data_IF_169786975937
#
_entry.id   IF_169786975937
#
_cell.length_a   1.000
_cell.length_b   1.000
_cell.length_c   1.000
_cell.angle_alpha   90.00
_cell.angle_beta   90.00
_cell.angle_gamma   90.00
#
_symmetry.space_group_name_H-M   'P 1'
#
loop_
_entity.id
_entity.type
_entity.pdbx_description
1 polymer ?
#
# COMPACT_ATOMS: atom_id res chain seq x y z
N UNK A 1 -20.93 29.60 51.49
CA UNK A 1 -20.23 28.02 51.56
C UNK A 1 -20.54 28.14 49.99
N UNK A 2 -19.85 28.30 48.80
CA UNK A 2 -19.76 27.55 47.14
C UNK A 2 -19.87 26.59 47.00
N UNK A 3 -21.23 26.04 46.42
CA UNK A 3 -21.69 24.53 46.26
C UNK A 3 -21.16 24.32 45.01
N UNK A 4 -19.40 23.30 44.64
CA UNK A 4 -18.94 23.55 43.28
C UNK A 4 -19.75 22.31 42.77
N UNK A 5 -20.21 22.47 41.13
CA UNK A 5 -20.51 22.01 40.33
C UNK A 5 -19.74 20.53 39.84
N UNK A 6 -20.10 19.53 39.96
CA UNK A 6 -19.51 18.94 39.41
C UNK A 6 -19.91 18.56 37.84
N UNK A 7 -18.44 18.43 36.98
CA UNK A 7 -18.35 18.03 35.44
C UNK A 7 -18.98 16.52 35.70
N UNK A 8 -19.87 16.85 34.73
CA UNK A 8 -20.28 15.41 33.88
C UNK A 8 -19.45 14.68 33.10
N UNK A 9 -19.46 13.57 33.50
CA UNK A 9 -18.38 12.44 33.10
C UNK A 9 -19.01 12.24 31.85
N UNK A 10 -18.65 12.09 30.72
CA UNK A 10 -19.42 12.26 29.15
C UNK A 10 -18.65 10.34 29.48
N UNK A 11 -19.78 9.49 29.72
CA UNK A 11 -19.20 7.83 29.25
C UNK A 11 -20.17 7.25 27.49
N UNK A 12 -18.51 7.46 27.49
CA UNK A 12 -18.98 6.97 25.91
C UNK A 12 -19.60 5.91 25.79
N UNK A 13 -20.76 5.40 24.90
CA UNK A 13 -21.60 4.40 24.81
C UNK A 13 -20.59 3.08 24.43
N UNK A 14 -20.79 2.17 24.87
CA UNK A 14 -20.18 0.97 24.65
C UNK A 14 -20.54 0.63 22.83
N UNK A 15 -19.39 0.36 22.69
CA UNK A 15 -18.91 0.41 20.70
C UNK A 15 -19.62 -0.75 20.54
N UNK A 16 -19.94 -1.79 21.41
CA UNK A 16 -20.10 -3.54 20.93
C UNK A 16 -21.76 -3.64 20.55
N UNK A 17 -22.59 -2.50 20.94
CA UNK A 17 -24.22 -2.85 20.29
C UNK A 17 -24.16 -2.05 18.76
N UNK A 18 -23.37 -1.71 18.05
CA UNK A 18 -23.21 -1.07 16.80
C UNK A 18 -22.94 -2.32 15.85
N UNK A 19 -24.38 -2.92 15.21
CA UNK A 19 -24.07 -3.83 14.48
C UNK A 19 -23.08 -4.15 13.57
N UNK A 20 -22.34 -3.23 13.10
CA UNK A 20 -21.18 -3.05 12.24
C UNK A 20 -19.95 -3.40 12.63
N UNK A 21 -19.54 -2.72 14.21
CA UNK A 21 -18.42 -3.23 14.91
C UNK A 21 -17.78 -4.30 15.04
N UNK A 22 -18.22 -5.23 15.16
CA UNK A 22 -17.59 -6.53 15.64
C UNK A 22 -17.14 -6.96 14.16
N UNK A 23 -18.01 -6.74 12.91
CA UNK A 23 -17.66 -7.05 11.70
C UNK A 23 -16.42 -6.68 11.28
N UNK A 24 -16.39 -5.10 11.80
CA UNK A 24 -14.88 -4.53 11.21
C UNK A 24 -13.79 -5.13 12.33
N UNK A 25 -13.54 -5.16 13.64
CA UNK A 25 -12.96 -5.84 14.96
C UNK A 25 -12.52 -7.27 14.32
N UNK A 26 -13.48 -8.11 13.55
CA UNK A 26 -12.86 -9.32 13.39
C UNK A 26 -12.24 -9.60 11.66
N UNK A 27 -12.62 -8.26 11.04
CA UNK A 27 -11.83 -8.05 9.72
C UNK A 27 -10.40 -7.92 9.87
N UNK A 28 -10.35 -7.20 11.02
CA UNK A 28 -8.53 -6.17 11.57
C UNK A 28 -8.43 -7.43 12.77
N UNK A 29 -8.04 -8.51 12.72
CA UNK A 29 -7.33 -9.06 13.22
C UNK A 29 -6.59 -10.02 12.31
N UNK A 30 -5.27 -8.99 12.08
CA UNK A 30 -4.00 -9.12 11.37
C UNK A 30 -3.10 -9.88 12.46
N UNK A 31 -3.05 -10.91 11.47
CA UNK A 31 -2.34 -12.34 12.01
C UNK A 31 -0.51 -11.51 12.32
N UNK A 32 -0.67 -12.55 13.71
CA UNK A 32 0.38 -11.77 14.60
C UNK A 32 1.91 -12.14 14.28
N UNK A 33 1.98 -13.30 13.42
CA UNK A 33 3.46 -13.46 12.42
C UNK A 33 3.60 -11.86 11.79
N UNK A 34 3.07 -11.86 11.21
CA UNK A 34 2.96 -10.34 10.12
C UNK A 34 3.14 -9.00 10.87
N UNK A 35 2.42 -9.11 12.06
CA UNK A 35 2.63 -8.31 12.98
C UNK A 35 4.00 -7.74 13.04
N UNK A 36 4.34 -8.98 13.74
CA UNK A 36 6.06 -8.65 14.28
C UNK A 36 6.69 -8.66 12.72
N UNK A 37 6.66 -8.80 11.69
CA UNK A 37 7.48 -9.17 10.56
C UNK A 37 7.31 -8.01 10.11
N UNK A 38 6.37 -6.89 9.97
CA UNK A 38 6.13 -5.91 9.15
C UNK A 38 7.39 -4.89 8.88
N UNK A 39 8.76 -4.93 9.12
CA UNK A 39 9.61 -4.66 8.25
C UNK A 39 9.96 -5.84 7.39
N UNK A 40 10.50 -6.52 7.50
CA UNK A 40 10.12 -7.70 6.76
C UNK A 40 9.31 -7.50 5.24
N UNK A 41 8.44 -7.20 5.68
CA UNK A 41 7.36 -7.45 4.69
C UNK A 41 7.41 -6.00 3.88
N UNK A 42 8.07 -5.38 4.60
CA UNK A 42 8.01 -3.68 3.90
C UNK A 42 9.33 -4.15 2.75
N UNK A 43 10.59 -4.63 3.37
CA UNK A 43 11.84 -4.79 2.58
C UNK A 43 11.31 -5.62 1.27
N UNK A 44 10.01 -6.84 1.29
CA UNK A 44 10.09 -7.76 0.49
C UNK A 44 9.12 -7.05 -0.70
N UNK A 45 8.76 -6.13 -0.30
CA UNK A 45 7.86 -5.30 -1.56
C UNK A 45 8.94 -4.16 -1.86
N UNK A 46 9.62 -3.28 -1.07
CA UNK A 46 11.13 -2.32 -1.81
C UNK A 46 11.72 -3.45 -2.76
N UNK A 47 12.16 -4.80 -2.59
CA UNK A 47 12.83 -5.60 -3.26
C UNK A 47 12.05 -5.92 -4.53
N UNK A 48 11.29 -6.19 -4.64
CA UNK A 48 10.02 -6.53 -5.78
C UNK A 48 10.03 -5.27 -6.86
N UNK A 49 9.57 -3.71 -5.65
CA UNK A 49 9.44 -2.56 -6.90
C UNK A 49 10.70 -2.53 -7.50
N UNK A 50 11.57 -2.46 -6.88
CA UNK A 50 13.23 -1.99 -7.41
C UNK A 50 14.04 -3.00 -8.38
N UNK A 51 13.68 -4.27 -8.17
CA UNK A 51 14.85 -5.22 -8.98
C UNK A 51 14.89 -4.74 -10.38
N UNK A 52 15.21 -4.71 -11.59
CA UNK A 52 15.23 -4.54 -12.55
C UNK A 52 15.58 -6.09 -13.59
N UNK A 53 15.11 -5.85 -14.86
CA UNK A 53 15.19 -7.33 -15.76
C UNK A 53 16.77 -7.54 -15.90
N UNK A 54 17.46 -6.01 -15.81
CA UNK A 54 19.40 -6.37 -16.30
C UNK A 54 19.92 -6.95 -15.48
N UNK A 55 18.87 -6.81 -14.29
CA UNK A 55 20.10 -7.57 -13.34
C UNK A 55 19.86 -9.21 -12.88
N UNK A 56 19.09 -10.02 -14.21
CA UNK A 56 18.39 -11.02 -14.88
C UNK A 56 18.93 -11.82 -15.89
N UNK A 57 19.34 -11.07 -16.83
CA UNK A 57 19.38 -10.63 -18.18
C UNK A 57 20.76 -9.89 -18.76
N UNK A 58 21.44 -10.62 -19.32
CA UNK A 58 22.53 -9.76 -20.30
C UNK A 58 22.11 -9.73 -21.41
N UNK A 59 22.02 -8.27 -22.30
CA UNK A 59 22.03 -8.06 -24.27
C UNK A 59 22.58 -7.82 -24.76
N UNK A 60 23.49 -8.07 -24.99
CA UNK A 60 24.56 -8.32 -26.37
C UNK A 60 24.71 -7.53 -26.98
N UNK A 61 25.27 -6.32 -27.85
CA UNK A 61 25.36 -5.51 -28.74
C UNK A 61 24.43 -6.52 -30.11
N UNK A 62 24.76 -7.87 -30.09
CA UNK A 62 24.10 -8.24 -31.20
C UNK A 62 22.88 -8.64 -31.10
N UNK A 63 22.27 -8.31 -30.28
CA UNK A 63 20.67 -8.66 -29.91
C UNK A 63 20.76 -10.62 -29.33
N UNK A 64 21.45 -10.99 -28.70
CA UNK A 64 21.37 -12.16 -28.02
C UNK A 64 21.32 -12.12 -26.85
N UNK A 65 20.15 -12.50 -26.06
CA UNK A 65 19.83 -12.66 -24.43
C UNK A 65 20.24 -13.76 -24.03
N UNK A 66 21.25 -13.35 -22.79
CA UNK A 66 21.30 -14.85 -22.21
C UNK A 66 20.74 -14.36 -20.63
N UNK A 67 20.48 -15.60 -20.01
CA UNK A 67 20.47 -15.31 -18.45
C UNK A 67 21.56 -15.62 -17.79
N UNK A 68 21.35 -14.72 -16.63
CA UNK A 68 22.92 -14.58 -15.61
C UNK A 68 23.13 -15.49 -14.99
N UNK A 69 24.44 -16.08 -14.66
CA UNK A 69 24.52 -17.22 -13.63
C UNK A 69 23.57 -16.72 -12.05
N UNK A 70 22.51 -17.67 -11.42
CA UNK A 70 22.19 -17.33 -10.43
C UNK A 70 22.82 -16.76 -9.50
N UNK A 71 24.34 -17.08 -9.08
CA UNK A 71 25.24 -16.37 -7.84
C UNK A 71 25.29 -15.51 -8.24
N UNK A 72 25.77 -14.86 -9.69
CA UNK A 72 25.84 -13.23 -9.74
C UNK A 72 24.67 -12.82 -9.93
N UNK A 73 22.89 -12.84 -9.84
CA UNK A 73 21.77 -11.65 -9.71
C UNK A 73 21.77 -11.86 -7.91
N UNK A 74 21.02 -10.41 -7.68
CA UNK A 74 21.17 -9.92 -6.40
C UNK A 74 19.75 -10.83 -5.83
N UNK A 75 19.69 -10.87 -4.58
CA UNK A 75 18.77 -11.91 -4.18
C UNK A 75 17.38 -11.13 -4.49
N UNK A 76 17.22 -9.73 -4.71
CA UNK A 76 16.25 -9.15 -4.84
C UNK A 76 15.62 -8.93 -5.88
N UNK A 77 16.36 -9.24 -6.89
CA UNK A 77 16.10 -9.50 -8.29
C UNK A 77 15.42 -11.04 -8.68
N UNK A 78 16.27 -12.09 -7.76
CA UNK A 78 15.19 -13.10 -7.55
C UNK A 78 14.41 -13.15 -7.19
N UNK A 79 13.80 -12.25 -5.87
CA UNK A 79 12.61 -12.57 -5.71
C UNK A 79 11.52 -12.03 -6.49
N UNK A 80 11.94 -11.05 -7.40
CA UNK A 80 10.84 -10.27 -8.21
C UNK A 80 10.57 -11.14 -9.11
N UNK A 81 11.24 -12.47 -9.65
CA UNK A 81 10.72 -13.06 -10.57
C UNK A 81 10.06 -14.34 -10.47
N UNK A 82 9.14 -14.17 -11.47
CA UNK A 82 7.94 -15.23 -10.97
C UNK A 82 8.11 -16.17 -12.05
N UNK A 83 8.16 -16.26 -13.20
CA UNK A 83 8.64 -16.87 -14.55
C UNK A 83 9.62 -16.98 -15.38
N UNK A 84 10.87 -18.29 -15.37
CA UNK A 84 11.48 -18.53 -16.63
C UNK A 84 11.12 -19.54 -17.36
N UNK A 85 11.06 -19.39 -18.80
CA UNK A 85 11.01 -21.00 -19.29
C UNK A 85 12.20 -20.37 -20.78
N UNK A 86 12.23 -21.45 -20.74
CA UNK A 86 13.62 -21.42 -21.87
C UNK A 86 13.06 -22.68 -22.88
N UNK A 87 12.52 -22.37 -24.19
CA UNK A 87 12.17 -23.25 -24.99
C UNK A 87 13.40 -23.56 -26.33
N UNK A 88 13.52 -24.51 -26.24
CA UNK A 88 15.17 -24.96 -27.79
C UNK A 88 13.89 -25.02 -28.85
N UNK A 89 14.14 -23.67 -29.91
CA UNK A 89 13.40 -23.84 -30.96
C UNK A 89 14.60 -24.04 -32.40
N UNK A 90 14.19 -24.69 -33.31
CA UNK A 90 15.09 -24.72 -34.85
C UNK A 90 15.88 -23.06 -34.91
N UNK A 91 15.38 -22.27 -34.42
CA UNK A 91 15.91 -21.03 -34.74
C UNK A 91 16.60 -20.07 -33.97
N UNK A 92 16.85 -20.99 -32.52
CA UNK A 92 17.79 -20.87 -31.48
C UNK A 92 17.05 -20.69 -30.15
N UNK A 93 17.27 -20.47 -28.95
CA UNK A 93 16.56 -20.62 -27.58
C UNK A 93 15.76 -19.64 -27.42
N UNK A 94 14.25 -19.86 -27.30
CA UNK A 94 13.58 -18.68 -27.08
C UNK A 94 13.65 -18.70 -25.29
N UNK A 95 13.71 -17.41 -24.95
CA UNK A 95 13.72 -17.25 -23.25
C UNK A 95 12.84 -16.32 -22.77
N UNK A 96 11.39 -17.01 -22.44
CA UNK A 96 9.98 -16.05 -22.03
C UNK A 96 10.96 -15.67 -20.32
N UNK A 97 10.77 -14.54 -19.95
CA UNK A 97 11.18 -14.06 -18.59
C UNK A 97 9.76 -13.28 -18.28
N UNK A 98 8.93 -13.66 -16.91
CA UNK A 98 8.50 -12.62 -16.37
C UNK A 98 8.95 -12.23 -14.74
N UNK A 99 8.16 -11.17 -14.68
CA UNK A 99 8.59 -10.96 -13.57
C UNK A 99 7.36 -10.69 -12.79
N UNK A 100 7.02 -10.68 -11.50
CA UNK A 100 5.80 -9.78 -10.62
C UNK A 100 5.34 -8.34 -11.21
N UNK A 101 4.56 -8.21 -11.12
CA UNK A 101 3.77 -6.58 -11.35
C UNK A 101 3.92 -5.87 -10.63
N UNK A 102 5.27 -5.10 -10.99
CA UNK A 102 5.60 -3.99 -10.13
C UNK A 102 4.48 -2.66 -9.89
N UNK A 103 3.46 -2.63 -10.76
CA UNK A 103 2.46 -1.13 -10.58
C UNK A 103 1.62 -1.65 -9.55
N UNK A 104 1.31 -2.85 -9.20
CA UNK A 104 0.25 -3.26 -8.28
C UNK A 104 1.36 -2.89 -6.74
N UNK A 105 2.49 -3.43 -6.57
CA UNK A 105 3.65 -3.39 -5.42
C UNK A 105 4.03 -1.59 -5.43
N UNK A 106 4.28 -0.91 -6.45
CA UNK A 106 4.27 0.18 -6.23
C UNK A 106 3.69 1.04 -6.03
N UNK A 107 2.28 1.14 -5.94
CA UNK A 107 0.54 1.44 -5.77
C UNK A 107 0.86 1.10 -4.16
N UNK A 108 1.10 0.15 -4.07
CA UNK A 108 1.27 0.03 -2.69
C UNK A 108 2.05 0.92 -1.35
N UNK A 109 2.88 0.57 -2.24
CA UNK A 109 3.91 1.52 -1.24
C UNK A 109 3.86 2.92 -1.70
N UNK A 110 3.43 3.42 -2.51
CA UNK A 110 3.23 4.70 -2.81
C UNK A 110 1.74 5.33 -1.97
N UNK A 111 0.96 4.57 -1.21
CA UNK A 111 0.41 4.53 -0.27
C UNK A 111 0.52 4.60 1.04
N UNK A 112 1.59 3.63 1.48
CA UNK A 112 2.10 3.82 2.37
C UNK A 112 2.70 4.84 2.70
N UNK A 113 3.30 5.33 2.08
CA UNK A 113 4.26 6.86 1.79
C UNK A 113 3.58 8.05 2.18
N UNK A 114 2.17 8.12 1.66
CA UNK A 114 1.06 9.27 1.80
C UNK A 114 1.13 10.15 0.42
N UNK A 115 1.77 9.27 -0.80
CA UNK A 115 1.94 9.86 -2.01
C UNK A 115 0.98 9.96 -2.80
N UNK A 116 -0.28 9.00 -2.33
CA UNK A 116 -1.58 8.69 -2.89
C UNK A 116 -2.73 9.59 -2.34
N UNK A 117 -2.40 10.14 -1.02
CA UNK A 117 -3.27 10.88 -0.31
C UNK A 117 -3.91 12.09 -0.73
N UNK A 118 -5.18 12.53 -1.20
CA UNK A 118 -5.58 13.63 -1.80
C UNK A 118 -4.75 14.98 -0.58
N UNK A 119 -4.57 15.85 -0.92
CA UNK A 119 -4.57 16.85 -0.23
C UNK A 119 -6.02 17.22 0.10
N UNK A 120 -6.32 16.92 1.46
CA UNK A 120 -7.60 17.81 1.83
C UNK A 120 -7.89 19.14 1.78
N UNK A 121 -8.70 19.65 0.99
CA UNK A 121 -8.96 21.02 1.00
C UNK A 121 -9.53 21.56 2.32
N UNK A 122 -7.95 21.77 3.62
CA UNK A 122 -8.80 22.30 4.93
C UNK A 122 -9.68 23.68 5.13
N UNK A 123 -9.90 24.15 3.78
CA UNK A 123 -10.09 25.26 3.48
C UNK A 123 -11.36 25.85 3.45
N UNK A 124 -11.93 24.63 3.46
CA UNK A 124 -13.68 24.56 3.25
C UNK A 124 -14.42 24.70 4.38
N UNK A 125 -15.01 26.37 4.64
CA UNK A 125 -16.01 25.79 5.91
C UNK A 125 -16.93 25.24 6.02
N UNK A 126 -17.08 24.15 6.72
CA UNK A 126 -17.92 23.10 7.25
C UNK A 126 -19.61 23.82 7.56
N UNK A 127 -19.61 25.51 8.06
CA UNK A 127 -20.67 26.36 8.44
C UNK A 127 -20.74 27.35 7.41
N UNK A 128 -21.88 27.44 7.00
CA UNK A 128 -22.58 28.98 6.34
C UNK A 128 -23.51 29.34 7.13
N UNK A 129 -22.94 30.38 8.17
CA UNK A 129 -24.20 30.97 9.10
C UNK A 129 -25.25 32.08 8.11
N UNK A 130 -25.91 31.42 8.02
CA UNK A 130 -27.39 32.75 7.48
C UNK A 130 -27.81 33.49 8.94
N UNK A 131 -27.18 34.58 8.50
CA UNK A 131 -28.37 35.30 9.95
C UNK A 131 -29.87 36.55 8.52
N UNK A 132 -30.79 35.36 9.45
CA UNK A 132 -31.93 36.25 8.65
C UNK A 132 -32.40 37.36 9.52
N UNK A 133 -32.69 38.31 9.07
CA UNK A 133 -33.04 39.83 9.26
C UNK A 133 -34.40 39.65 8.46
N UNK A 134 -35.51 39.65 9.90
CA UNK A 134 -36.76 39.51 9.42
C UNK A 134 -37.54 40.83 9.00
N UNK A 135 -38.32 41.49 8.07
CA UNK A 135 -38.79 42.72 8.27
C UNK A 135 -39.25 43.78 9.68
N UNK A 136 -39.04 44.98 9.56
CA UNK A 136 -39.34 45.61 10.63
C UNK A 136 -40.48 46.11 10.28
N UNK A 137 -41.86 46.28 10.78
CA UNK A 137 -43.06 46.65 10.79
C UNK A 137 -42.71 48.00 11.28
N UNK A 138 -43.22 48.26 10.29
CA UNK A 138 -43.93 49.93 10.32
C UNK A 138 -45.41 50.61 11.04
#
# INVERSE_FOLDING_TARGET
MKKTQAKKRITKPPLDRFGGVRVVQRRIQKSEIIEQNKEGVAQELIDVGRAKITDIVDWDENGVVRVRNPENVPESAIKAIKRIRMTQTQAGPQIDIEMHDKVAVLRILAKAAGLLEPQEEMDKPSVVGIVMEGPKDE
#
